data_IF_093504491635
#
_entry.id   IF_093504491635
#
_cell.length_a   1.000
_cell.length_b   1.000
_cell.length_c   1.000
_cell.angle_alpha   90.00
_cell.angle_beta   90.00
_cell.angle_gamma   90.00
#
_symmetry.space_group_name_H-M   'P 1'
#
loop_
_entity.id
_entity.type
_entity.pdbx_description
1 polymer ?
#
# COMPACT_ATOMS: atom_id res chain seq x y z
N UNK A 1 20.06 30.78 51.54
CA UNK A 1 19.11 32.01 51.97
C UNK A 1 18.69 32.77 50.74
N UNK A 2 17.82 33.20 50.01
CA UNK A 2 17.22 34.45 49.21
C UNK A 2 18.46 34.81 48.67
N UNK A 3 18.71 35.92 47.55
CA UNK A 3 17.24 35.61 46.12
C UNK A 3 17.66 35.97 45.28
N UNK A 4 17.24 36.04 43.96
CA UNK A 4 16.14 37.13 42.87
C UNK A 4 17.18 37.93 42.25
N UNK A 5 17.12 37.64 41.28
CA UNK A 5 16.22 38.00 39.69
C UNK A 5 16.56 39.43 39.33
N UNK A 6 16.62 39.70 38.37
CA UNK A 6 15.68 41.00 37.50
C UNK A 6 17.07 41.41 36.37
N UNK A 7 16.62 41.53 35.07
CA UNK A 7 16.25 42.09 34.03
C UNK A 7 16.90 43.50 33.43
N UNK A 8 17.30 44.04 32.49
CA UNK A 8 16.87 43.84 31.02
C UNK A 8 17.51 45.10 30.64
N UNK A 9 18.13 44.73 29.40
CA UNK A 9 17.92 46.17 28.39
C UNK A 9 17.91 45.90 26.22
N UNK A 10 17.23 46.28 26.04
CA UNK A 10 16.93 45.89 24.67
C UNK A 10 17.23 47.48 23.93
N UNK A 11 17.40 47.37 22.95
CA UNK A 11 17.13 48.23 22.02
C UNK A 11 17.98 48.79 21.24
N UNK A 12 17.62 48.82 19.70
CA UNK A 12 17.93 49.67 18.50
C UNK A 12 19.80 49.26 17.69
N UNK A 13 19.57 49.70 16.36
CA UNK A 13 20.68 48.93 15.45
C UNK A 13 20.42 48.95 14.30
N UNK A 14 19.52 49.50 13.39
CA UNK A 14 19.32 49.17 11.85
C UNK A 14 19.92 50.19 11.30
N UNK A 15 20.19 49.75 9.99
CA UNK A 15 20.69 50.73 8.67
C UNK A 15 22.26 50.76 8.48
N UNK A 16 22.18 50.53 7.02
CA UNK A 16 23.63 50.52 6.20
C UNK A 16 24.73 49.05 5.79
N UNK A 17 24.87 48.45 5.00
CA UNK A 17 25.19 48.95 3.93
C UNK A 17 24.64 48.07 2.76
N UNK A 18 24.41 48.78 1.86
CA UNK A 18 23.95 47.96 0.48
C UNK A 18 25.22 48.99 -0.32
N UNK A 19 25.47 47.61 -1.55
CA UNK A 19 26.44 48.10 -2.65
C UNK A 19 28.07 47.53 -2.52
N UNK A 20 28.02 46.67 -3.19
CA UNK A 20 28.77 46.71 -4.11
C UNK A 20 28.11 45.47 -5.43
N UNK A 21 28.09 46.19 -6.63
CA UNK A 21 27.61 45.84 -7.82
C UNK A 21 28.91 45.10 -9.00
N UNK A 22 28.63 44.48 -9.50
CA UNK A 22 28.79 44.22 -10.97
C UNK A 22 30.34 43.69 -11.40
N UNK A 23 31.03 42.79 -12.19
CA UNK A 23 30.12 41.70 -13.74
C UNK A 23 30.97 40.70 -13.74
N UNK A 24 30.70 39.91 -15.10
CA UNK A 24 30.43 39.89 -16.31
C UNK A 24 29.70 39.62 -16.92
N UNK A 25 29.51 39.36 -17.86
CA UNK A 25 28.71 39.08 -19.29
C UNK A 25 29.61 38.30 -19.48
N UNK A 26 28.93 37.17 -20.86
CA UNK A 26 29.88 36.40 -21.90
C UNK A 26 28.46 35.88 -22.63
N UNK A 27 28.58 36.00 -23.82
CA UNK A 27 27.40 35.67 -24.88
C UNK A 27 28.37 34.65 -25.80
N UNK A 28 27.26 34.04 -26.47
CA UNK A 28 27.82 33.41 -27.84
C UNK A 28 28.32 31.59 -27.90
N UNK A 29 28.03 30.58 -28.59
CA UNK A 29 27.61 30.67 -30.69
C UNK A 29 26.66 29.33 -30.11
N UNK A 30 26.02 29.49 -30.83
CA UNK A 30 25.50 28.48 -32.27
C UNK A 30 26.47 27.04 -32.77
N UNK A 31 25.96 26.22 -32.38
CA UNK A 31 26.45 25.57 -33.46
C UNK A 31 25.02 24.55 -34.72
N UNK A 32 25.18 24.95 -35.62
CA UNK A 32 24.04 24.12 -36.29
C UNK A 32 24.55 22.60 -37.02
N UNK A 33 23.66 22.16 -37.02
CA UNK A 33 23.70 20.60 -37.95
C UNK A 33 22.57 20.32 -38.49
N UNK A 34 22.27 20.42 -40.22
CA UNK A 34 21.15 20.27 -40.80
C UNK A 34 21.39 18.88 -42.04
N UNK A 35 20.72 18.25 -42.12
CA UNK A 35 20.20 17.42 -43.17
C UNK A 35 19.40 16.15 -42.78
N UNK A 36 17.97 16.15 -43.51
CA UNK A 36 17.41 16.59 -44.64
C UNK A 36 16.11 16.12 -44.93
N UNK A 37 15.08 17.10 -45.58
CA UNK A 37 14.03 16.36 -46.03
C UNK A 37 14.14 15.62 -46.79
N UNK A 38 12.68 14.25 -47.29
CA UNK A 38 12.09 14.73 -48.26
C UNK A 38 10.10 14.09 -47.83
N UNK A 39 9.49 14.83 -48.10
CA UNK A 39 8.16 14.78 -48.77
C UNK A 39 7.16 14.38 -48.07
N UNK A 40 5.56 14.29 -47.27
CA UNK A 40 5.05 15.49 -48.48
C UNK A 40 3.53 14.84 -48.62
N UNK A 41 2.64 15.09 -47.77
CA UNK A 41 1.00 15.80 -48.41
C UNK A 41 0.20 16.07 -47.23
N UNK A 42 -0.27 17.02 -47.84
CA UNK A 42 -1.79 17.89 -46.54
C UNK A 42 -2.65 17.01 -47.43
N UNK A 43 -3.50 17.38 -46.80
CA UNK A 43 -5.12 16.93 -47.17
C UNK A 43 -6.08 18.22 -46.23
N UNK A 44 -6.28 18.77 -47.16
CA UNK A 44 -7.26 20.18 -46.85
C UNK A 44 -8.60 19.61 -45.82
N UNK A 45 -8.81 20.94 -45.39
CA UNK A 45 -10.07 21.24 -44.25
C UNK A 45 -10.96 21.73 -45.03
N UNK A 46 -12.22 21.42 -45.22
CA UNK A 46 -13.44 21.81 -45.91
C UNK A 46 -14.23 22.35 -44.57
N UNK A 47 -14.66 23.53 -44.43
CA UNK A 47 -15.83 24.11 -43.79
C UNK A 47 -17.23 24.36 -44.44
N UNK A 48 -18.47 23.27 -44.66
CA UNK A 48 -19.55 24.06 -44.83
C UNK A 48 -20.47 23.83 -43.76
N UNK A 49 -20.84 24.80 -43.12
CA UNK A 49 -22.32 24.87 -41.97
C UNK A 49 -23.54 24.97 -42.84
N UNK A 50 -24.42 24.10 -42.24
CA UNK A 50 -25.92 24.37 -42.48
C UNK A 50 -26.55 23.82 -41.36
N UNK A 51 -27.10 24.82 -40.41
CA UNK A 51 -28.09 24.81 -39.69
C UNK A 51 -29.51 24.39 -39.89
N UNK A 52 -30.30 23.49 -39.03
CA UNK A 52 -31.64 23.55 -38.46
C UNK A 52 -31.77 22.53 -37.27
N UNK A 53 -32.64 22.66 -36.28
CA UNK A 53 -33.25 22.36 -35.42
C UNK A 53 -34.53 21.41 -35.95
N UNK A 54 -34.05 20.24 -34.79
CA UNK A 54 -35.57 19.88 -34.44
C UNK A 54 -35.45 18.71 -33.31
N UNK A 55 -35.76 18.54 -31.94
CA UNK A 55 -35.70 17.40 -31.36
C UNK A 55 -36.36 16.69 -31.28
N UNK A 56 -36.27 15.26 -31.31
CA UNK A 56 -37.06 14.03 -31.19
C UNK A 56 -36.33 12.71 -30.46
N UNK A 57 -36.93 12.29 -29.31
CA UNK A 57 -35.68 11.09 -28.61
C UNK A 57 -35.41 9.92 -29.50
N UNK A 58 -34.08 9.74 -29.53
CA UNK A 58 -33.99 8.39 -29.84
C UNK A 58 -33.22 7.68 -28.66
N UNK A 59 -33.45 6.76 -27.73
CA UNK A 59 -33.34 5.59 -26.90
C UNK A 59 -31.94 4.79 -27.42
N UNK A 60 -30.62 5.52 -27.41
CA UNK A 60 -29.33 5.21 -27.59
C UNK A 60 -29.24 3.93 -27.06
N UNK A 61 -29.59 2.25 -27.34
CA UNK A 61 -28.56 1.42 -26.78
C UNK A 61 -27.24 1.23 -26.27
N UNK A 62 -27.07 0.52 -25.36
CA UNK A 62 -25.76 0.44 -24.53
C UNK A 62 -24.67 0.13 -25.84
N UNK A 63 -23.52 0.89 -26.13
CA UNK A 63 -22.57 0.71 -27.35
C UNK A 63 -21.80 -0.28 -26.74
N UNK A 64 -22.16 -2.21 -27.60
CA UNK A 64 -21.22 -2.66 -27.33
C UNK A 64 -19.76 -2.80 -27.97
N UNK A 65 -18.76 -2.30 -26.74
CA UNK A 65 -17.48 -2.08 -27.41
C UNK A 65 -16.73 -3.63 -28.26
N UNK A 66 -16.61 -3.59 -29.43
CA UNK A 66 -16.66 -5.00 -30.09
C UNK A 66 -14.66 -4.56 -29.74
N UNK A 67 -14.35 -5.65 -29.06
CA UNK A 67 -12.67 -5.85 -28.78
C UNK A 67 -12.27 -6.05 -29.80
N UNK A 68 -11.36 -5.03 -30.16
CA UNK A 68 -10.33 -5.10 -31.17
C UNK A 68 -9.41 -5.59 -30.14
N UNK A 69 -8.92 -6.65 -30.32
CA UNK A 69 -7.63 -7.26 -29.29
C UNK A 69 -6.17 -6.31 -29.05
N UNK A 70 -6.57 -5.51 -28.27
CA UNK A 70 -5.30 -4.53 -27.55
C UNK A 70 -5.16 -5.56 -26.36
N UNK A 71 -4.54 -6.77 -25.90
CA UNK A 71 -3.95 -7.45 -24.83
C UNK A 71 -3.17 -6.32 -24.67
N UNK A 72 -2.58 -5.22 -24.04
CA UNK A 72 -1.57 -4.25 -23.32
C UNK A 72 -0.63 -5.16 -22.76
N UNK A 73 0.53 -5.41 -22.70
CA UNK A 73 1.51 -6.35 -22.31
C UNK A 73 1.50 -5.94 -20.93
N UNK A 74 1.97 -6.85 -19.79
CA UNK A 74 1.48 -6.68 -18.30
C UNK A 74 2.03 -6.15 -17.54
N UNK A 75 2.39 -4.72 -17.56
CA UNK A 75 2.94 -3.96 -16.82
C UNK A 75 2.37 -4.18 -15.38
N UNK A 76 2.82 -3.75 -14.21
CA UNK A 76 3.05 -3.72 -13.05
C UNK A 76 1.48 -3.09 -12.60
N UNK A 77 1.62 -1.99 -13.20
CA UNK A 77 0.68 -1.06 -13.05
C UNK A 77 -0.92 -1.25 -13.28
N UNK A 78 -1.10 -2.48 -14.29
CA UNK A 78 -2.25 -2.91 -14.96
C UNK A 78 -2.87 -3.58 -13.55
N UNK A 79 -1.92 -4.93 -13.23
CA UNK A 79 -2.02 -5.12 -12.22
C UNK A 79 -2.71 -4.70 -10.87
N UNK A 80 -2.07 -3.66 -10.29
CA UNK A 80 -2.45 -2.94 -9.47
C UNK A 80 -3.81 -2.11 -9.70
N UNK A 81 -3.79 -1.76 -10.61
CA UNK A 81 -5.09 -0.79 -11.42
C UNK A 81 -6.08 -1.96 -11.04
N UNK A 82 -6.16 -3.33 -11.84
CA UNK A 82 -7.05 -4.11 -11.15
C UNK A 82 -7.54 -4.17 -10.10
N UNK A 83 -6.90 -5.13 -9.06
CA UNK A 83 -6.93 -5.12 -7.54
C UNK A 83 -7.33 -3.78 -7.07
N UNK A 84 -6.82 -2.75 -7.23
CA UNK A 84 -7.71 -1.27 -7.04
C UNK A 84 -9.03 -1.54 -7.11
N UNK A 85 -9.03 -1.29 -8.38
CA UNK A 85 -10.98 -1.63 -8.72
C UNK A 85 -11.35 -2.79 -7.76
N UNK A 86 -11.53 -3.50 -7.37
CA UNK A 86 -11.80 -4.62 -7.01
C UNK A 86 -11.74 -4.03 -5.19
N UNK A 87 -10.80 -3.65 -4.76
CA UNK A 87 -11.08 -2.55 -3.37
C UNK A 87 -12.07 -1.69 -3.12
N UNK A 88 -11.80 -0.77 -4.80
CA UNK A 88 -13.55 0.24 -4.71
C UNK A 88 -14.22 -0.16 -4.59
N UNK A 89 -15.19 -1.17 -4.91
CA UNK A 89 -16.36 -1.67 -5.49
C UNK A 89 -16.93 -0.80 -4.18
N UNK A 90 -17.11 -1.03 -2.95
CA UNK A 90 -17.77 -0.48 -1.74
C UNK A 90 -18.18 0.91 -1.98
N UNK A 91 -17.31 1.40 -2.70
CA UNK A 91 -17.34 3.31 -2.99
C UNK A 91 -18.00 3.71 -4.18
N UNK A 92 -18.32 2.49 -4.95
CA UNK A 92 -18.43 2.18 -6.02
C UNK A 92 -19.79 1.97 -6.54
N UNK A 93 -20.26 0.98 -5.46
CA UNK A 93 -21.65 0.18 -5.88
C UNK A 93 -22.50 0.90 -5.15
N UNK A 94 -23.77 1.32 -5.86
CA UNK A 94 -25.22 2.18 -5.29
C UNK A 94 -25.60 1.30 -4.07
N UNK A 95 -25.70 0.06 -4.30
CA UNK A 95 -25.97 -1.06 -2.92
C UNK A 95 -25.12 -1.36 -1.90
N UNK A 96 -23.90 -1.06 -1.85
CA UNK A 96 -23.16 -0.84 -0.78
C UNK A 96 -23.32 0.55 -0.08
N UNK A 97 -23.03 0.22 1.81
CA UNK A 97 -23.00 0.98 2.68
C UNK A 97 -22.15 2.28 2.80
N UNK A 98 -21.12 2.07 1.58
CA UNK A 98 -19.90 3.09 1.69
C UNK A 98 -19.99 3.93 0.88
N UNK A 99 -20.66 3.76 -0.49
CA UNK A 99 -20.79 4.58 -1.57
C UNK A 99 -21.07 6.08 -1.66
N UNK A 100 -20.29 6.76 -2.03
CA UNK A 100 -19.73 7.89 -2.16
C UNK A 100 -20.78 8.85 -3.19
N UNK A 101 -21.86 8.09 -3.78
CA UNK A 101 -22.84 9.14 -4.96
C UNK A 101 -22.26 8.73 -6.16
N UNK A 102 -22.78 9.27 -7.16
CA UNK A 102 -22.31 8.94 -8.55
C UNK A 102 -21.16 9.98 -8.88
N UNK A 103 -21.30 11.27 -8.80
CA UNK A 103 -20.63 12.42 -8.98
C UNK A 103 -18.78 11.74 -8.40
N UNK A 104 -18.86 11.58 -7.33
CA UNK A 104 -17.92 11.24 -6.71
C UNK A 104 -17.23 9.58 -7.03
N UNK A 105 -18.29 8.91 -7.51
CA UNK A 105 -17.92 7.58 -8.15
C UNK A 105 -17.42 7.74 -9.38
N UNK A 106 -18.02 8.57 -10.02
CA UNK A 106 -17.20 8.58 -11.34
C UNK A 106 -16.59 9.59 -11.54
N UNK A 107 -15.88 10.53 -10.33
CA UNK A 107 -14.83 11.11 -10.11
C UNK A 107 -13.52 9.80 -9.74
N UNK A 108 -13.56 9.16 -8.83
CA UNK A 108 -12.60 7.81 -8.69
C UNK A 108 -12.38 7.28 -9.60
N UNK A 109 -13.37 6.61 -10.67
CA UNK A 109 -13.47 6.35 -11.60
C UNK A 109 -12.29 6.73 -12.68
N UNK A 110 -13.06 8.19 -13.00
CA UNK A 110 -11.60 8.63 -14.00
C UNK A 110 -10.30 8.73 -13.61
N UNK A 111 -10.08 9.30 -12.25
CA UNK A 111 -8.83 9.82 -11.60
C UNK A 111 -7.77 8.42 -11.37
N UNK A 112 -8.43 6.86 -10.78
CA UNK A 112 -7.74 6.16 -10.46
C UNK A 112 -7.70 5.05 -11.60
N UNK A 113 -8.74 4.81 -12.04
CA UNK A 113 -9.16 3.21 -13.00
C UNK A 113 -9.09 3.57 -14.61
N UNK A 114 -9.22 4.80 -15.00
CA UNK A 114 -9.13 5.39 -16.60
C UNK A 114 -7.87 5.03 -17.33
N UNK A 115 -7.85 4.78 -18.16
CA UNK A 115 -6.12 3.58 -18.67
C UNK A 115 -5.34 5.36 -19.67
N UNK A 116 -6.14 6.25 -19.41
CA UNK A 116 -6.34 7.29 -21.01
C UNK A 116 -4.77 8.49 -20.52
N UNK A 117 -4.88 8.47 -19.25
CA UNK A 117 -3.44 9.20 -18.69
C UNK A 117 -2.77 8.47 -17.13
N UNK A 118 -2.88 7.77 -17.25
CA UNK A 118 -1.57 6.96 -16.17
C UNK A 118 -0.46 7.55 -16.00
N UNK A 119 -0.03 8.42 -16.82
CA UNK A 119 1.38 8.87 -16.66
C UNK A 119 0.94 10.75 -16.59
N UNK A 120 0.13 10.90 -16.59
CA UNK A 120 -0.08 12.61 -16.06
C UNK A 120 0.02 12.85 -14.38
N UNK A 121 -0.09 14.31 -14.19
CA UNK A 121 0.83 14.33 -12.99
C UNK A 121 -0.85 14.69 -12.04
N UNK A 122 -0.76 14.22 -11.03
CA UNK A 122 -2.12 14.55 -9.98
C UNK A 122 -2.17 16.19 -9.71
N UNK A 123 -3.36 16.77 -9.95
CA UNK A 123 -3.66 17.93 -9.34
C UNK A 123 -3.42 18.44 -7.68
N UNK A 124 -3.17 19.30 -7.03
CA UNK A 124 -3.68 19.21 -5.85
C UNK A 124 -4.90 18.68 -4.92
N UNK A 125 -5.89 19.83 -5.88
CA UNK A 125 -7.19 19.53 -5.57
C UNK A 125 -7.97 17.75 -5.62
N UNK A 126 -7.83 17.56 -7.04
CA UNK A 126 -7.81 15.88 -7.41
C UNK A 126 -7.24 15.05 -6.19
N UNK A 127 -6.33 15.12 -5.81
CA UNK A 127 -5.85 14.42 -4.45
C UNK A 127 -6.16 14.77 -3.19
N UNK A 128 -6.32 15.87 -2.88
CA UNK A 128 -7.02 16.39 -1.06
C UNK A 128 -8.35 15.15 -1.65
N UNK A 129 -9.54 15.87 -2.66
CA UNK A 129 -10.88 15.44 -2.82
C UNK A 129 -10.42 13.36 -2.84
N UNK A 130 -9.68 13.12 -2.98
CA UNK A 130 -9.47 11.78 -3.43
C UNK A 130 -9.51 10.79 -2.14
N UNK A 131 -8.37 11.76 -1.13
CA UNK A 131 -8.48 10.86 0.19
C UNK A 131 -8.96 11.31 0.73
N UNK A 132 -9.80 12.59 0.89
CA UNK A 132 -10.67 12.84 1.33
C UNK A 132 -12.24 11.98 1.44
N UNK A 133 -12.48 11.30 0.16
CA UNK A 133 -13.37 10.65 0.12
C UNK A 133 -12.74 8.86 0.33
N UNK A 134 -11.85 8.70 0.24
CA UNK A 134 -11.17 7.15 0.63
C UNK A 134 -11.27 6.87 1.92
N UNK A 135 -10.52 7.94 2.28
CA UNK A 135 -9.94 8.09 3.82
C UNK A 135 -10.47 8.95 5.05
N UNK A 136 -12.12 9.58 4.55
CA UNK A 136 -13.23 10.16 5.39
C UNK A 136 -12.02 10.90 6.60
N UNK A 137 -11.17 11.66 6.23
CA UNK A 137 -10.55 12.22 7.45
C UNK A 137 -11.29 13.35 8.70
N UNK A 138 -11.37 12.93 9.74
CA UNK A 138 -11.81 14.08 10.15
C UNK A 138 -11.40 15.44 10.42
N UNK A 139 -12.66 16.51 10.30
CA UNK A 139 -12.21 17.92 10.79
C UNK A 139 -10.70 18.34 11.15
N UNK A 140 -10.11 17.68 12.57
CA UNK A 140 -9.50 18.45 12.92
C UNK A 140 -8.21 17.58 11.71
N UNK A 141 -7.99 16.94 11.35
CA UNK A 141 -7.15 16.64 9.87
C UNK A 141 -6.73 17.52 8.56
N UNK A 142 -7.79 18.61 8.92
CA UNK A 142 -7.83 19.91 7.55
C UNK A 142 -6.42 20.60 8.19
N UNK A 143 -5.75 20.35 8.81
CA UNK A 143 -4.53 21.17 9.23
C UNK A 143 -3.18 20.30 8.60
N UNK A 144 -3.42 18.95 8.34
CA UNK A 144 -2.45 18.43 7.32
C UNK A 144 -2.93 18.61 6.33
N UNK A 145 -3.72 18.79 5.20
CA UNK A 145 -3.84 19.23 3.82
C UNK A 145 -2.99 21.02 3.84
N UNK A 146 -3.47 21.75 4.57
CA UNK A 146 -2.55 23.17 5.00
C UNK A 146 -1.44 22.98 5.01
N UNK A 147 -0.66 22.56 5.90
CA UNK A 147 0.90 22.01 5.98
C UNK A 147 1.41 21.86 5.15
N UNK A 148 0.52 21.28 3.73
CA UNK A 148 1.36 19.92 2.70
C UNK A 148 0.96 20.88 1.37
N UNK A 149 -0.10 22.07 1.73
CA UNK A 149 -0.49 22.88 0.02
C UNK A 149 0.44 23.33 -0.40
N UNK A 150 0.63 22.39 -2.07
CA UNK A 150 1.79 23.36 -2.85
C UNK A 150 1.87 24.65 -2.80
N UNK A 151 3.09 24.82 -2.91
CA UNK A 151 3.42 26.65 -2.76
C UNK A 151 4.48 26.63 -4.68
N UNK A 152 4.16 25.67 -5.15
CA UNK A 152 4.23 26.07 -6.73
C UNK A 152 3.57 26.33 -7.17
N UNK A 153 3.63 27.30 -8.48
CA UNK A 153 2.39 27.96 -9.45
C UNK A 153 1.56 26.71 -10.24
N UNK A 154 1.97 25.52 -10.20
CA UNK A 154 1.29 24.54 -11.13
C UNK A 154 0.42 23.65 -11.27
N UNK A 155 -0.06 24.28 -9.60
CA UNK A 155 -1.25 23.43 -9.19
C UNK A 155 -0.97 21.64 -8.98
N UNK A 156 0.15 21.34 -8.93
CA UNK A 156 0.50 19.49 -8.76
C UNK A 156 1.08 19.25 -8.19
N UNK A 157 0.48 18.00 -7.26
CA UNK A 157 0.99 17.31 -5.64
C UNK A 157 2.48 17.15 -6.48
N UNK A 158 3.83 17.46 -5.23
CA UNK A 158 4.99 16.87 -5.49
C UNK A 158 4.83 15.25 -4.55
N UNK A 159 6.00 14.76 -4.96
CA UNK A 159 5.48 13.02 -4.33
C UNK A 159 6.01 13.34 -2.85
N UNK A 160 7.17 13.78 -2.42
CA UNK A 160 7.37 14.30 -1.09
C UNK A 160 5.96 14.21 0.10
N UNK A 161 4.80 14.82 -1.15
CA UNK A 161 3.88 16.07 -0.21
C UNK A 161 3.01 14.84 0.05
N UNK A 162 2.44 14.19 -1.39
CA UNK A 162 1.73 13.54 -0.72
C UNK A 162 1.55 12.05 -0.40
N UNK A 163 3.03 11.16 -0.12
CA UNK A 163 3.19 10.56 0.99
C UNK A 163 2.96 11.03 2.42
N UNK A 164 3.67 12.50 2.42
CA UNK A 164 3.73 12.64 3.70
C UNK A 164 1.96 12.78 4.21
N UNK A 165 1.32 13.42 3.74
CA UNK A 165 -0.25 13.65 3.51
C UNK A 165 -0.81 12.25 4.32
N UNK A 166 -0.51 10.82 3.26
CA UNK A 166 -1.00 9.50 3.64
C UNK A 166 -0.50 9.64 5.00
N UNK A 167 0.67 9.79 4.73
CA UNK A 167 1.51 8.69 6.19
C UNK A 167 1.13 9.46 7.43
N UNK A 168 0.87 10.54 7.48
CA UNK A 168 0.49 11.24 8.42
C UNK A 168 -1.07 11.04 9.25
N UNK A 169 -2.06 10.98 8.10
CA UNK A 169 -3.22 10.41 8.26
C UNK A 169 -3.72 8.83 8.81
N UNK A 170 -2.30 8.54 7.96
CA UNK A 170 -2.57 6.96 8.73
C UNK A 170 -2.28 6.68 9.61
N UNK A 171 -0.74 7.56 10.13
CA UNK A 171 -0.28 7.31 11.66
C UNK A 171 -1.28 7.61 12.96
N UNK A 172 -2.40 8.56 12.14
CA UNK A 172 -3.29 9.01 13.56
C UNK A 172 -4.71 7.99 13.60
N UNK A 173 -4.95 6.88 12.44
CA UNK A 173 -5.91 5.66 12.17
C UNK A 173 -5.46 4.38 12.71
N UNK A 174 -4.19 4.13 12.01
CA UNK A 174 -3.66 2.81 11.93
C UNK A 174 -1.88 3.67 12.63
N UNK A 175 -1.31 2.93 13.79
CA UNK A 175 0.00 3.65 14.26
C UNK A 175 1.04 2.57 13.69
N UNK A 176 1.70 2.89 12.79
CA UNK A 176 2.66 2.50 11.89
C UNK A 176 4.07 2.80 12.47
N UNK A 177 4.48 1.78 12.89
CA UNK A 177 5.93 1.97 14.24
C UNK A 177 6.66 2.81 14.34
N UNK A 178 7.85 2.65 14.89
CA UNK A 178 8.25 4.17 15.84
C UNK A 178 9.57 4.62 14.17
N UNK A 179 9.83 5.40 14.59
CA UNK A 179 11.12 6.18 14.15
C UNK A 179 12.68 5.22 13.93
N UNK A 180 12.70 4.57 12.90
CA UNK A 180 13.90 4.46 12.38
C UNK A 180 14.18 5.33 12.46
N UNK A 181 15.82 5.57 12.84
CA UNK A 181 16.72 6.99 13.21
C UNK A 181 16.78 7.12 11.51
N UNK A 182 16.87 7.91 11.21
CA UNK A 182 17.25 8.46 9.93
C UNK A 182 18.81 8.80 9.52
N UNK A 183 19.48 7.98 10.31
CA UNK A 183 20.44 7.64 10.27
C UNK A 183 21.14 6.45 9.98
N UNK A 184 20.12 4.96 9.95
CA UNK A 184 20.27 3.96 9.49
C UNK A 184 19.15 4.05 7.48
N UNK A 185 18.70 4.89 7.54
CA UNK A 185 17.79 5.19 6.57
C UNK A 185 18.42 5.68 5.45
N UNK A 186 19.23 6.73 5.54
CA UNK A 186 19.70 7.37 4.51
C UNK A 186 20.70 6.04 2.91
N UNK A 187 20.63 4.84 3.54
CA UNK A 187 21.26 4.11 2.77
C UNK A 187 20.42 3.03 2.15
N UNK A 188 19.10 3.76 2.23
CA UNK A 188 18.13 2.82 1.64
C UNK A 188 17.46 3.25 0.39
N UNK A 189 16.72 4.82 0.54
CA UNK A 189 16.29 5.84 -0.33
C UNK A 189 17.45 6.44 -0.38
N UNK A 190 17.99 7.03 -1.94
CA UNK A 190 19.73 7.20 -2.24
C UNK A 190 19.38 8.85 -2.35
N UNK A 191 18.22 9.36 -2.81
CA UNK A 191 18.25 10.98 -3.23
C UNK A 191 16.72 11.58 -1.81
N UNK A 192 16.71 11.69 -0.89
CA UNK A 192 16.07 11.96 0.64
C UNK A 192 16.71 13.45 0.83
N UNK A 193 18.48 13.47 0.67
CA UNK A 193 19.13 14.78 1.10
C UNK A 193 18.54 15.80 1.21
N UNK A 194 17.70 15.83 0.18
CA UNK A 194 17.07 17.47 -0.04
C UNK A 194 15.80 17.37 0.89
N UNK A 195 15.04 16.65 1.34
CA UNK A 195 13.88 16.68 1.91
C UNK A 195 14.11 16.94 2.95
N UNK A 196 12.79 18.06 3.98
CA UNK A 196 12.88 17.89 5.27
C UNK A 196 13.00 16.83 5.98
N UNK A 197 13.25 16.89 7.45
CA UNK A 197 13.58 15.99 7.93
C UNK A 197 12.24 15.18 9.01
N UNK A 198 11.02 15.87 8.54
CA UNK A 198 9.88 15.52 9.09
C UNK A 198 9.02 14.69 7.71
N UNK A 199 8.92 14.95 6.04
CA UNK A 199 8.65 14.44 5.50
C UNK A 199 9.61 13.36 4.77
N UNK A 200 11.03 12.87 5.40
CA UNK A 200 11.83 12.01 5.31
C UNK A 200 11.25 10.96 6.05
N UNK A 201 11.44 11.03 7.37
CA UNK A 201 10.98 10.17 8.31
C UNK A 201 9.30 9.48 8.14
N UNK A 202 8.51 10.66 7.34
CA UNK A 202 7.53 9.82 6.73
C UNK A 202 7.33 8.58 5.82
N UNK A 203 8.06 9.32 4.23
CA UNK A 203 8.54 8.40 3.38
C UNK A 203 9.27 7.65 3.64
N UNK A 204 10.13 7.30 4.42
CA UNK A 204 10.45 5.82 5.09
C UNK A 204 9.48 5.03 5.55
N UNK A 205 8.83 5.87 6.60
CA UNK A 205 7.94 4.75 6.93
C UNK A 205 7.05 4.21 5.73
N UNK A 206 6.75 5.15 4.91
CA UNK A 206 6.01 4.42 3.97
C UNK A 206 6.41 3.47 2.82
N UNK A 207 7.77 3.29 2.94
CA UNK A 207 9.00 2.47 2.60
C UNK A 207 8.66 1.27 2.78
N UNK A 208 9.15 1.33 4.06
CA UNK A 208 9.48 0.00 5.00
C UNK A 208 7.77 -0.73 5.47
N UNK A 209 6.78 0.24 4.86
CA UNK A 209 5.54 -0.32 5.11
C UNK A 209 5.16 -0.87 3.74
N UNK A 210 5.85 -0.85 3.04
CA UNK A 210 5.35 -1.17 1.86
C UNK A 210 4.20 -0.41 0.74
N UNK A 211 4.41 0.54 1.06
CA UNK A 211 3.37 2.17 0.55
C UNK A 211 4.15 2.88 -0.41
N UNK A 212 4.93 3.10 -0.24
CA UNK A 212 5.36 3.80 -2.17
C UNK A 212 5.45 2.69 -3.29
N UNK A 213 5.27 3.39 -4.16
CA UNK A 213 4.87 3.09 -5.28
C UNK A 213 5.53 2.42 -6.17
N UNK A 214 5.71 1.33 -6.72
CA UNK A 214 6.64 0.55 -7.29
C UNK A 214 7.86 0.97 -8.16
N UNK A 215 7.80 2.16 -8.93
CA UNK A 215 9.11 3.24 -9.00
C UNK A 215 9.89 3.18 -8.19
N UNK A 216 9.69 3.08 -7.19
CA UNK A 216 10.85 3.09 -5.84
C UNK A 216 11.25 1.65 -5.90
N UNK A 217 10.72 0.86 -5.88
CA UNK A 217 11.15 -0.58 -5.57
C UNK A 217 12.16 -1.66 -6.58
N UNK A 218 12.30 -0.64 -7.83
CA UNK A 218 12.94 -0.89 -9.02
C UNK A 218 14.34 0.03 -8.40
N UNK A 219 14.58 0.73 -8.04
CA UNK A 219 15.43 2.20 -8.63
C UNK A 219 16.30 2.69 -6.90
N UNK A 220 15.56 2.32 -6.05
CA UNK A 220 15.80 2.72 -4.57
C UNK A 220 16.34 4.38 -4.60
N UNK A 221 15.24 5.16 -5.55
CA UNK A 221 15.05 6.46 -5.87
C UNK A 221 13.54 7.45 -5.73
N UNK A 222 13.52 7.90 -4.53
CA UNK A 222 12.31 8.24 -4.70
C UNK A 222 11.84 9.53 -5.23
N UNK A 223 12.71 10.50 -5.74
CA UNK A 223 12.69 11.04 -6.66
C UNK A 223 11.38 12.58 -6.27
N UNK A 224 12.06 12.84 -4.80
CA UNK A 224 10.70 13.90 -4.15
C UNK A 224 10.25 15.13 -4.70
N UNK A 225 10.98 15.93 -5.66
CA UNK A 225 10.35 17.02 -6.27
C UNK A 225 9.63 16.88 -7.22
N UNK A 226 9.83 15.52 -8.13
CA UNK A 226 8.54 15.35 -9.39
C UNK A 226 7.34 15.15 -8.57
N UNK A 227 6.26 15.50 -9.61
CA UNK A 227 4.71 15.54 -9.18
C UNK A 227 4.54 13.67 -9.58
N UNK A 228 3.85 13.85 -8.48
CA UNK A 228 2.82 12.18 -8.25
C UNK A 228 2.27 12.01 -9.83
N UNK A 229 2.30 11.30 -10.41
CA UNK A 229 1.21 10.54 -11.45
C UNK A 229 0.42 10.13 -11.33
N UNK A 230 -0.45 9.91 -11.92
CA UNK A 230 -1.77 8.92 -11.70
C UNK A 230 -0.97 7.64 -11.51
N UNK A 231 0.03 7.06 -12.31
CA UNK A 231 0.19 5.38 -11.66
C UNK A 231 0.64 4.98 -10.71
N UNK A 232 1.77 6.20 -10.20
CA UNK A 232 2.52 6.19 -8.52
C UNK A 232 1.11 6.80 -7.76
N UNK A 233 0.18 7.25 -7.76
CA UNK A 233 -1.14 7.15 -7.28
C UNK A 233 -1.78 6.32 -7.35
N UNK A 234 -2.20 5.16 -8.26
CA UNK A 234 -2.94 3.75 -7.67
C UNK A 234 -2.42 2.91 -7.27
N UNK A 235 -1.00 2.75 -7.31
CA UNK A 235 0.56 1.98 -6.92
C UNK A 235 0.44 2.21 -5.30
N UNK A 236 0.48 3.82 -4.72
CA UNK A 236 0.70 3.68 -3.45
C UNK A 236 -1.24 3.59 -2.75
N UNK A 237 -2.20 4.36 -3.72
CA UNK A 237 -3.32 3.19 -2.84
C UNK A 237 -3.81 2.22 -2.76
N UNK A 238 -3.16 1.27 -4.34
CA UNK A 238 -3.37 -0.14 -4.24
C UNK A 238 -2.75 -0.73 -3.11
N UNK A 239 -1.70 -0.53 -2.75
CA UNK A 239 -0.87 -1.36 -1.61
C UNK A 239 -1.09 -0.81 -0.38
N UNK A 240 -1.66 0.95 0.14
CA UNK A 240 -2.37 1.03 1.33
C UNK A 240 -3.65 0.38 1.80
N UNK A 241 -4.49 -0.02 0.50
CA UNK A 241 -5.65 0.20 0.61
C UNK A 241 -5.69 -2.05 0.53
N UNK A 242 -4.67 -2.45 -0.19
CA UNK A 242 -4.35 -4.22 0.12
C UNK A 242 -4.07 -4.21 1.75
N UNK A 243 -3.36 -3.73 2.26
CA UNK A 243 -2.89 -3.70 3.67
C UNK A 243 -3.58 -3.54 4.99
N UNK A 244 -4.50 -2.04 4.87
CA UNK A 244 -5.48 -1.87 5.93
C UNK A 244 -6.65 -1.58 5.52
N UNK A 245 -7.33 -2.53 4.16
CA UNK A 245 -8.60 -2.37 4.07
C UNK A 245 -9.37 -0.73 3.60
N UNK A 246 -10.45 -0.81 3.88
CA UNK A 246 -11.47 0.50 3.32
C UNK A 246 -11.38 0.98 5.01
N UNK A 247 -11.03 2.07 5.36
CA UNK A 247 -11.65 2.88 6.74
C UNK A 247 -12.58 2.86 7.10
N UNK A 248 -12.91 1.71 8.03
CA UNK A 248 -14.38 1.04 8.71
C UNK A 248 -15.16 2.39 9.22
N UNK A 249 -16.44 2.36 8.60
CA UNK A 249 -17.26 3.56 9.57
C UNK A 249 -17.57 2.11 10.62
N UNK A 250 -17.18 3.12 11.93
CA UNK A 250 -18.02 2.05 13.20
C UNK A 250 -19.38 2.61 12.69
N UNK A 251 -20.04 1.61 12.36
CA UNK A 251 -21.27 0.58 12.52
C UNK A 251 -21.04 -0.13 11.52
N UNK A 252 -21.41 -1.60 12.11
CA UNK A 252 -22.66 -2.94 11.58
C UNK A 252 -22.06 -3.53 10.25
N UNK A 253 -21.89 -4.92 10.61
CA UNK A 253 -22.15 -5.99 9.79
C UNK A 253 -22.67 -5.67 8.11
N UNK A 254 -21.47 -6.45 7.44
CA UNK A 254 -22.00 -7.29 5.97
C UNK A 254 -22.19 -8.55 5.77
N UNK A 255 -23.32 -9.10 5.30
CA UNK A 255 -23.68 -10.15 4.76
C UNK A 255 -22.32 -10.89 3.97
N UNK A 256 -22.27 -12.43 4.32
CA UNK A 256 -21.32 -13.46 3.38
C UNK A 256 -22.02 -13.52 2.10
N UNK A 257 -21.87 -13.41 0.80
CA UNK A 257 -22.28 -14.04 -0.27
C UNK A 257 -21.03 -14.32 -1.09
N UNK A 258 -20.71 -15.97 -1.09
CA UNK A 258 -19.79 -16.05 -1.94
C UNK A 258 -20.04 -15.64 -3.27
N UNK A 259 -18.96 -15.41 -4.41
CA UNK A 259 -19.04 -14.99 -5.53
C UNK A 259 -17.55 -15.82 -6.52
N UNK A 260 -18.17 -16.75 -7.33
CA UNK A 260 -17.76 -17.14 -8.14
C UNK A 260 -16.50 -16.96 -9.34
N UNK A 261 -15.40 -17.30 -9.43
CA UNK A 261 -14.69 -16.24 -10.31
C UNK A 261 -12.78 -17.13 -10.23
N UNK A 262 -12.40 -18.44 -10.81
CA UNK A 262 -10.76 -18.45 -10.72
C UNK A 262 -10.26 -17.83 -12.05
N UNK A 263 -9.38 -17.01 -11.67
CA UNK A 263 -8.65 -16.39 -12.51
C UNK A 263 -6.94 -16.61 -12.26
N UNK A 264 -6.68 -17.19 -12.87
CA UNK A 264 -4.98 -18.18 -12.41
C UNK A 264 -3.83 -17.01 -12.23
N UNK A 265 -4.52 -16.02 -12.60
CA UNK A 265 -3.07 -14.76 -12.90
C UNK A 265 -3.61 -13.93 -11.83
N UNK A 266 -4.72 -13.67 -10.93
CA UNK A 266 -5.17 -12.89 -10.33
C UNK A 266 -4.38 -12.36 -8.85
N UNK A 267 -4.00 -11.46 -8.39
CA UNK A 267 -3.18 -11.41 -7.28
C UNK A 267 -4.25 -12.30 -6.00
N UNK A 268 -3.56 -13.01 -5.00
CA UNK A 268 -4.13 -13.72 -4.09
C UNK A 268 -5.34 -12.81 -3.39
N UNK A 269 -6.43 -12.75 -3.68
CA UNK A 269 -7.39 -12.30 -3.18
C UNK A 269 -7.74 -12.26 -1.57
N UNK A 270 -8.08 -11.82 -0.85
CA UNK A 270 -9.19 -11.71 0.45
C UNK A 270 -10.45 -12.79 0.10
N UNK A 271 -10.74 -12.75 -0.71
CA UNK A 271 -11.79 -14.35 -1.31
C UNK A 271 -11.35 -15.45 -1.75
N UNK A 272 -10.15 -15.22 -2.55
CA UNK A 272 -8.98 -16.29 -2.44
C UNK A 272 -8.67 -16.96 -1.59
N UNK A 273 -7.76 -16.23 -0.35
CA UNK A 273 -7.59 -16.77 0.95
C UNK A 273 -9.12 -17.53 1.73
N UNK A 274 -10.18 -16.74 1.44
CA UNK A 274 -11.05 -17.53 2.06
C UNK A 274 -11.58 -18.77 1.80
N UNK A 275 -12.09 -18.85 0.27
CA UNK A 275 -11.95 -19.94 -0.49
C UNK A 275 -11.42 -21.17 -0.27
N UNK A 276 -9.72 -20.93 -0.16
CA UNK A 276 -9.09 -21.71 0.43
C UNK A 276 -9.18 -22.33 1.29
N UNK A 277 -9.61 -21.82 2.51
CA UNK A 277 -10.06 -22.16 4.08
C UNK A 277 -10.98 -22.81 3.88
N UNK A 278 -12.30 -22.08 2.91
CA UNK A 278 -13.17 -23.16 2.90
C UNK A 278 -13.10 -24.39 2.29
N UNK A 279 -12.48 -24.87 1.57
CA UNK A 279 -12.44 -25.80 0.75
C UNK A 279 -11.94 -26.95 2.14
N UNK A 280 -10.57 -26.64 2.31
CA UNK A 280 -9.52 -26.49 3.67
C UNK A 280 -10.50 -27.53 4.64
N UNK A 281 -11.41 -26.65 5.19
CA UNK A 281 -12.18 -27.38 6.34
C UNK A 281 -13.49 -28.18 5.67
N UNK A 282 -14.08 -27.80 4.95
CA UNK A 282 -14.66 -28.84 3.83
C UNK A 282 -14.65 -30.38 4.09
N UNK A 283 -13.06 -30.57 3.38
CA UNK A 283 -12.17 -31.60 3.15
C UNK A 283 -11.89 -31.97 4.69
N UNK A 284 -11.76 -31.31 5.98
CA UNK A 284 -11.71 -32.02 7.14
C UNK A 284 -12.81 -32.51 7.87
N UNK A 285 -13.78 -31.53 7.50
CA UNK A 285 -15.13 -32.15 7.82
C UNK A 285 -15.91 -33.29 7.40
N UNK A 286 -15.47 -33.81 6.58
CA UNK A 286 -15.28 -35.38 5.22
C UNK A 286 -14.50 -36.16 6.05
N UNK A 287 -13.40 -35.85 6.81
CA UNK A 287 -12.40 -37.10 7.14
C UNK A 287 -12.73 -37.39 8.67
N UNK A 288 -12.98 -38.53 8.78
CA UNK A 288 -13.51 -39.04 9.89
C UNK A 288 -12.40 -39.66 10.94
N UNK A 289 -11.41 -38.84 10.53
CA UNK A 289 -9.86 -39.59 11.23
C UNK A 289 -10.29 -38.75 12.30
N UNK A 290 -9.17 -38.92 13.83
CA UNK A 290 -9.11 -38.08 14.83
C UNK A 290 -7.79 -37.04 14.35
N UNK A 291 -7.19 -37.50 13.53
CA UNK A 291 -6.17 -36.29 12.87
C UNK A 291 -6.72 -34.81 12.79
N UNK A 292 -7.49 -34.91 11.61
CA UNK A 292 -8.49 -34.14 10.98
C UNK A 292 -9.47 -33.79 12.24
N UNK A 293 -9.70 -33.86 12.48
CA UNK A 293 -10.95 -33.45 13.78
C UNK A 293 -10.05 -32.70 14.41
N UNK A 294 -8.73 -32.80 14.52
CA UNK A 294 -7.69 -32.07 15.88
C UNK A 294 -7.21 -30.96 15.24
N UNK A 295 -7.23 -30.84 13.93
CA UNK A 295 -6.69 -29.88 12.61
C UNK A 295 -7.86 -29.25 12.92
N UNK A 296 -9.07 -29.62 12.57
CA UNK A 296 -10.10 -28.45 12.91
C UNK A 296 -10.42 -27.75 13.67
N UNK A 297 -10.32 -28.74 15.42
CA UNK A 297 -10.64 -27.61 16.31
C UNK A 297 -9.65 -26.87 16.58
N UNK A 298 -8.21 -27.28 16.27
CA UNK A 298 -7.10 -25.86 16.54
C UNK A 298 -7.42 -24.74 15.59
N UNK A 299 -8.09 -24.82 14.14
CA UNK A 299 -8.19 -24.22 13.36
C UNK A 299 -9.04 -23.10 13.47
N UNK A 300 -10.23 -23.74 14.14
CA UNK A 300 -11.64 -22.89 14.54
C UNK A 300 -11.69 -22.47 16.07
N UNK A 301 -10.46 -22.57 17.02
CA UNK A 301 -10.30 -21.82 18.03
C UNK A 301 -9.33 -20.86 17.51
N UNK A 302 -8.42 -20.80 16.78
CA UNK A 302 -8.01 -19.61 16.41
C UNK A 302 -8.35 -18.40 15.01
N UNK A 303 -9.59 -18.85 14.33
CA UNK A 303 -10.48 -18.33 13.97
C UNK A 303 -11.78 -17.68 14.85
N UNK A 304 -12.08 -18.26 15.97
CA UNK A 304 -12.66 -17.33 17.17
C UNK A 304 -11.73 -16.00 17.32
N UNK A 305 -10.52 -16.57 18.01
CA UNK A 305 -9.60 -15.54 18.49
C UNK A 305 -9.38 -14.16 17.17
N UNK A 306 -9.19 -14.63 16.43
CA UNK A 306 -9.30 -13.77 15.10
C UNK A 306 -10.34 -12.65 14.90
N UNK A 307 -11.28 -13.10 15.09
CA UNK A 307 -12.36 -12.06 14.75
C UNK A 307 -13.47 -12.37 16.52
N UNK A 308 -12.67 -12.42 17.52
CA UNK A 308 -13.41 -12.36 18.64
C UNK A 308 -14.01 -10.68 19.09
N UNK A 309 -13.44 -9.80 18.15
CA UNK A 309 -13.85 -8.35 17.78
C UNK A 309 -14.18 -8.04 16.63
N UNK A 310 -15.16 -7.72 16.95
CA UNK A 310 -16.07 -7.39 15.70
C UNK A 310 -15.67 -6.40 14.57
N UNK A 311 -14.81 -6.29 14.50
CA UNK A 311 -13.56 -5.01 13.70
C UNK A 311 -13.79 -5.72 12.14
N UNK A 312 -13.82 -5.25 11.43
CA UNK A 312 -13.51 -5.52 9.76
C UNK A 312 -12.96 -6.82 9.51
N UNK A 313 -13.34 -7.86 8.72
CA UNK A 313 -12.41 -9.15 8.62
C UNK A 313 -11.08 -8.77 7.68
N UNK A 314 -11.37 -7.40 7.23
CA UNK A 314 -9.81 -7.00 6.21
C UNK A 314 -8.97 -6.21 7.25
N UNK A 315 -9.39 -6.12 8.70
CA UNK A 315 -8.02 -5.63 9.81
C UNK A 315 -6.61 -5.68 9.77
N UNK A 316 -5.35 -5.52 10.20
CA UNK A 316 -4.32 -6.09 10.95
C UNK A 316 -4.49 -6.78 11.66
N UNK A 317 -4.21 -8.12 11.81
CA UNK A 317 -4.00 -8.94 13.08
C UNK A 317 -3.43 -8.08 14.19
N UNK A 318 -3.62 -8.01 15.89
CA UNK A 318 -2.95 -7.31 16.27
C UNK A 318 -2.08 -8.34 16.82
N UNK A 319 -0.79 -8.19 16.87
CA UNK A 319 0.01 -9.28 17.62
C UNK A 319 -0.33 -10.03 19.33
N UNK A 320 -1.32 -9.20 20.12
CA UNK A 320 -1.77 -10.02 21.11
C UNK A 320 -2.67 -10.96 21.00
N UNK A 321 -3.49 -10.53 19.74
CA UNK A 321 -4.44 -11.88 18.93
C UNK A 321 -3.54 -13.15 18.73
N UNK A 322 -2.16 -12.52 17.99
CA UNK A 322 -1.35 -13.28 17.13
C UNK A 322 -1.20 -14.71 18.51
N UNK A 323 -0.31 -13.74 19.56
CA UNK A 323 0.12 -14.41 21.03
C UNK A 323 -0.48 -15.59 21.38
N UNK A 324 -2.24 -14.88 21.67
CA UNK A 324 -3.42 -15.66 21.94
C UNK A 324 -3.49 -17.26 20.95
N UNK A 325 -3.32 -16.38 19.95
CA UNK A 325 -3.78 -18.09 18.70
C UNK A 325 -2.49 -18.71 19.19
N UNK A 326 -1.11 -18.76 19.35
CA UNK A 326 0.10 -19.51 19.11
C UNK A 326 -0.41 -20.18 20.70
N UNK A 327 -0.62 -19.70 21.88
CA UNK A 327 -0.79 -20.39 23.51
C UNK A 327 -1.81 -21.12 23.37
N UNK A 328 -3.06 -20.34 22.88
CA UNK A 328 -4.73 -20.94 23.34
C UNK A 328 -4.78 -22.31 22.50
N UNK A 329 -4.37 -21.79 20.37
CA UNK A 329 -4.94 -22.93 19.76
C UNK A 329 -3.87 -24.15 19.09
N UNK A 330 -2.60 -23.33 19.62
CA UNK A 330 -1.65 -24.29 18.96
C UNK A 330 -0.43 -24.64 20.11
N UNK A 331 -0.94 -23.93 21.46
CA UNK A 331 0.31 -24.74 22.88
C UNK A 331 1.33 -24.47 23.01
N UNK A 332 1.86 -23.28 21.91
CA UNK A 332 2.92 -22.60 21.87
C UNK A 332 3.06 -21.61 23.47
N UNK A 333 4.49 -21.88 24.25
CA UNK A 333 4.90 -21.09 25.34
C UNK A 333 4.83 -19.90 24.79
N UNK A 334 4.00 -18.64 24.67
CA UNK A 334 4.22 -17.20 24.51
C UNK A 334 5.20 -16.57 25.40
N UNK A 335 5.63 -17.03 26.47
CA UNK A 335 6.52 -16.55 27.35
C UNK A 335 8.02 -16.12 26.89
N UNK A 336 8.50 -17.45 26.28
CA UNK A 336 9.62 -17.27 25.18
C UNK A 336 9.37 -16.68 23.81
N UNK A 337 8.00 -16.46 23.61
CA UNK A 337 8.21 -15.14 22.26
C UNK A 337 8.40 -13.55 22.42
N UNK A 338 7.88 -13.65 23.69
CA UNK A 338 7.84 -11.99 23.85
C UNK A 338 9.45 -11.72 24.32
N UNK A 339 10.51 -12.36 24.51
CA UNK A 339 11.42 -12.14 24.85
C UNK A 339 12.45 -12.16 23.25
N UNK A 340 11.65 -12.36 22.43
CA UNK A 340 12.70 -12.59 21.16
C UNK A 340 11.96 -11.73 19.86
N UNK A 341 10.73 -11.19 20.28
CA UNK A 341 10.17 -10.50 19.19
C UNK A 341 10.58 -8.67 20.11
N UNK A 342 11.21 -7.97 19.48
CA UNK A 342 11.54 -6.83 20.42
C UNK A 342 10.32 -5.79 20.55
N UNK A 343 9.89 -6.28 21.06
CA UNK A 343 7.87 -5.85 21.68
C UNK A 343 8.05 -4.04 21.83
N UNK A 344 9.16 -3.25 21.34
CA UNK A 344 9.23 -1.74 21.19
C UNK A 344 8.05 -1.29 20.27
N UNK A 345 7.37 -2.31 19.07
CA UNK A 345 6.12 -2.31 18.77
C UNK A 345 4.52 -2.50 19.00
N UNK A 346 4.02 -1.35 18.68
CA UNK A 346 2.34 -1.68 18.56
C UNK A 346 1.43 -2.03 18.33
N UNK A 347 2.02 -3.39 18.88
CA UNK A 347 0.93 -4.07 19.11
C UNK A 347 0.06 -5.20 17.69
N UNK A 348 0.79 -4.79 16.54
CA UNK A 348 0.50 -5.46 15.12
C UNK A 348 1.55 -6.36 14.99
N UNK A 349 0.64 -7.17 13.85
CA UNK A 349 1.44 -8.71 13.58
C UNK A 349 1.86 -8.18 12.01
N UNK A 350 3.17 -8.06 11.88
CA UNK A 350 4.20 -8.64 10.58
C UNK A 350 4.38 -9.84 9.93
N UNK A 351 4.60 -9.74 9.20
CA UNK A 351 5.31 -10.95 8.03
C UNK A 351 6.20 -11.47 8.97
N UNK A 352 7.39 -10.51 9.15
CA UNK A 352 9.07 -10.83 9.45
C UNK A 352 8.54 -11.11 11.26
N UNK A 353 7.60 -10.90 11.80
CA UNK A 353 6.92 -11.25 13.17
C UNK A 353 6.36 -12.83 13.56
N UNK A 354 5.56 -12.89 12.07
CA UNK A 354 4.85 -14.08 11.82
C UNK A 354 6.34 -14.81 11.70
N UNK A 355 7.38 -14.93 10.56
CA UNK A 355 8.45 -15.82 10.38
C UNK A 355 9.37 -16.00 11.73
N UNK A 356 9.38 -15.20 12.57
CA UNK A 356 10.20 -15.34 13.91
C UNK A 356 9.93 -15.85 14.85
N UNK A 357 8.25 -15.87 15.21
CA UNK A 357 7.21 -16.52 15.94
C UNK A 357 7.17 -18.09 15.58
N UNK A 358 6.96 -18.03 14.56
CA UNK A 358 6.72 -19.46 13.81
C UNK A 358 7.87 -20.52 14.02
N UNK A 359 9.03 -19.93 13.08
CA UNK A 359 10.43 -20.72 13.38
C UNK A 359 11.59 -20.95 14.51
N UNK A 360 10.57 -20.07 15.47
CA UNK A 360 10.99 -19.85 16.83
C UNK A 360 10.63 -21.02 17.75
N UNK A 361 9.65 -22.14 17.48
CA UNK A 361 9.08 -23.16 17.98
C UNK A 361 8.75 -24.32 17.43
N UNK A 362 9.48 -25.54 17.72
CA UNK A 362 9.32 -26.60 16.76
C UNK A 362 7.99 -27.13 16.68
N UNK A 363 7.33 -26.84 17.75
CA UNK A 363 6.33 -27.07 17.88
C UNK A 363 5.03 -26.55 16.64
N UNK A 364 5.48 -25.95 16.05
CA UNK A 364 4.72 -25.02 14.72
C UNK A 364 5.62 -25.11 13.50
N UNK A 365 7.04 -25.35 13.80
CA UNK A 365 7.35 -25.86 12.12
C UNK A 365 7.95 -27.61 12.18
N UNK A 366 7.86 -28.19 13.18
CA UNK A 366 8.17 -30.09 13.17
C UNK A 366 7.58 -30.66 11.82
N UNK A 367 6.74 -30.27 11.43
CA UNK A 367 5.96 -30.64 10.62
C UNK A 367 7.10 -30.66 8.93
N UNK A 368 7.48 -29.36 9.15
CA UNK A 368 8.25 -28.82 7.83
C UNK A 368 9.48 -29.74 7.53
N UNK A 369 9.82 -30.05 8.87
CA UNK A 369 11.60 -30.64 8.80
C UNK A 369 12.08 -29.87 9.03
N UNK A 370 13.33 -30.11 9.00
CA UNK A 370 14.66 -29.24 9.25
C UNK A 370 14.52 -28.40 7.88
N UNK A 371 14.14 -27.57 7.86
CA UNK A 371 14.02 -26.73 6.76
C UNK A 371 15.73 -25.52 6.39
N UNK A 372 16.40 -26.17 6.27
CA UNK A 372 18.44 -25.72 5.64
C UNK A 372 17.43 -25.01 4.62
N UNK A 373 17.84 -23.35 4.23
CA UNK A 373 17.65 -22.61 3.17
C UNK A 373 18.79 -22.47 2.82
N UNK A 374 18.50 -23.12 1.37
CA UNK A 374 20.60 -23.13 0.23
C UNK A 374 20.66 -21.83 -0.25
N UNK A 375 21.76 -20.91 -0.32
CA UNK A 375 21.72 -20.06 -0.56
C UNK A 375 21.25 -19.88 -2.36
N UNK A 376 21.31 -20.65 -3.09
CA UNK A 376 19.97 -20.14 -3.98
C UNK A 376 18.57 -19.83 -3.76
N UNK A 377 18.17 -20.91 -2.56
CA UNK A 377 16.92 -20.60 -2.21
C UNK A 377 16.46 -18.83 -1.96
N UNK A 378 17.94 -18.43 -0.70
CA UNK A 378 18.22 -17.29 -0.39
C UNK A 378 18.25 -16.35 -1.30
N UNK A 379 18.72 -16.14 -2.01
CA UNK A 379 19.24 -15.30 -3.37
C UNK A 379 17.23 -15.64 -4.01
N UNK A 380 16.95 -16.10 -4.21
CA UNK A 380 15.44 -16.11 -5.00
C UNK A 380 14.36 -15.46 -3.89
N UNK A 381 14.69 -15.83 -2.82
CA UNK A 381 13.61 -14.83 -1.71
C UNK A 381 14.20 -13.46 -1.82
N UNK A 382 15.54 -13.38 -2.24
CA UNK A 382 15.97 -11.46 -1.84
C UNK A 382 15.34 -10.86 -3.18
N UNK A 383 15.51 -11.76 -4.60
CA UNK A 383 15.30 -10.94 -5.72
C UNK A 383 13.79 -11.20 -6.03
N UNK A 384 13.21 -11.85 -5.31
CA UNK A 384 11.28 -12.23 -5.04
C UNK A 384 10.29 -11.08 -4.31
N UNK A 385 11.38 -10.74 -3.12
CA UNK A 385 10.47 -9.89 -2.04
C UNK A 385 11.12 -8.51 -1.77
N UNK A 386 10.21 -7.51 -2.27
CA UNK A 386 10.63 -6.13 -2.02
C UNK A 386 11.00 -5.86 -0.94
N UNK A 387 12.10 -5.22 -0.59
CA UNK A 387 12.88 -4.70 0.62
C UNK A 387 12.90 -5.68 1.59
N UNK A 388 13.51 -7.32 1.48
CA UNK A 388 13.58 -8.25 2.01
C UNK A 388 14.37 -8.34 2.92
N UNK A 389 15.87 -7.13 2.58
CA UNK A 389 16.87 -6.65 3.77
C UNK A 389 16.02 -5.79 5.16
N UNK A 390 14.98 -5.75 5.32
CA UNK A 390 14.17 -5.04 6.12
C UNK A 390 13.81 -5.89 7.10
N UNK A 391 13.84 -7.28 6.85
CA UNK A 391 13.54 -8.18 8.19
C UNK A 391 14.43 -8.32 9.19
N UNK A 392 13.59 -8.41 10.32
CA UNK A 392 14.07 -8.41 11.59
C UNK A 392 15.39 -9.68 11.87
N UNK A 393 14.97 -10.66 10.71
CA UNK A 393 15.97 -12.17 10.79
C UNK A 393 15.26 -12.69 9.71
N UNK A 394 16.16 -12.23 8.12
CA UNK A 394 16.39 -12.82 7.26
C UNK A 394 16.38 -14.73 7.05
N UNK A 395 16.90 -14.88 7.91
CA UNK A 395 16.84 -16.67 7.83
C UNK A 395 15.36 -17.08 7.95
N UNK A 396 14.90 -16.70 9.28
CA UNK A 396 13.59 -16.93 9.53
C UNK A 396 12.62 -16.67 8.49
N UNK A 397 12.75 -15.55 8.01
CA UNK A 397 11.79 -14.96 6.81
C UNK A 397 12.35 -16.08 5.65
N UNK A 398 13.42 -15.96 5.21
CA UNK A 398 13.51 -16.72 4.10
C UNK A 398 12.55 -18.25 3.88
N UNK A 399 12.93 -19.05 5.19
CA UNK A 399 12.48 -20.59 5.66
C UNK A 399 10.70 -19.72 5.45
N UNK A 400 10.39 -18.66 6.22
CA UNK A 400 8.66 -18.31 5.92
C UNK A 400 8.36 -18.94 4.59
N UNK A 401 9.57 -17.82 3.25
CA UNK A 401 9.12 -18.41 1.94
C UNK A 401 9.63 -19.65 1.78
N UNK A 402 10.25 -20.18 1.55
CA UNK A 402 10.53 -21.26 1.29
C UNK A 402 9.51 -22.56 1.59
N UNK A 403 9.16 -22.68 2.75
CA UNK A 403 8.29 -23.47 3.24
C UNK A 403 7.12 -22.93 2.94
N UNK A 404 6.68 -22.29 1.96
CA UNK A 404 5.05 -22.40 0.66
C UNK A 404 4.12 -21.79 2.12
N UNK A 405 5.05 -21.06 3.00
CA UNK A 405 3.79 -20.06 3.84
C UNK A 405 2.81 -19.19 3.87
N UNK A 406 3.78 -18.46 3.00
CA UNK A 406 3.34 -17.18 1.73
C UNK A 406 3.01 -17.01 0.70
N UNK A 407 2.83 -18.72 0.23
CA UNK A 407 2.63 -18.64 -1.09
C UNK A 407 1.59 -18.01 -1.90
N UNK A 408 1.53 -17.18 -3.17
CA UNK A 408 0.86 -16.30 -3.57
C UNK A 408 0.94 -15.08 -3.00
N UNK A 409 0.76 -15.07 -1.78
CA UNK A 409 0.85 -13.79 -0.50
C UNK A 409 2.04 -13.01 -0.91
N UNK A 410 3.16 -12.91 -1.20
CA UNK A 410 4.31 -12.45 -1.65
C UNK A 410 4.40 -12.09 -3.17
N UNK A 411 3.29 -12.24 -3.99
CA UNK A 411 3.04 -11.66 -5.03
C UNK A 411 1.78 -10.70 -5.46
N UNK A 412 1.56 -10.21 -4.10
CA UNK A 412 0.65 -8.92 -3.88
C UNK A 412 1.85 -8.23 -4.19
N UNK A 413 0.95 -6.94 -4.71
CA UNK A 413 1.86 -5.69 -4.12
C UNK A 413 1.92 -4.98 -3.40
N UNK A 414 3.27 -4.50 -3.11
CA UNK A 414 3.73 -4.04 -1.88
C UNK A 414 3.88 -5.03 -0.93
N UNK A 415 4.08 -6.08 -0.90
CA UNK A 415 4.76 -7.01 -0.26
C UNK A 415 6.03 -7.04 0.67
N UNK A 416 6.19 -6.82 1.75
CA UNK A 416 7.60 -7.00 2.45
C UNK A 416 7.21 -7.38 3.60
N UNK A 417 7.98 -7.56 4.04
CA UNK A 417 8.66 -8.27 5.60
C UNK A 417 7.58 -7.35 6.96
N UNK A 418 7.71 -6.38 6.39
CA UNK A 418 7.34 -4.88 7.62
C UNK A 418 5.78 -5.19 7.02
N UNK A 419 5.29 -5.62 5.89
CA UNK A 419 3.92 -5.66 5.76
C UNK A 419 2.72 -6.23 6.62
N UNK A 420 2.09 -5.65 7.61
CA UNK A 420 0.90 -6.29 8.29
C UNK A 420 0.07 -7.42 7.28
N UNK A 421 0.58 -8.35 8.61
CA UNK A 421 -0.83 -9.59 8.54
C UNK A 421 -2.04 -9.13 8.51
N UNK A 422 -2.85 -8.81 7.83
CA UNK A 422 -4.54 -9.04 7.78
C UNK A 422 -4.78 -10.55 8.39
N UNK A 423 -6.27 -10.09 9.22
CA UNK A 423 -6.85 -11.56 9.82
C UNK A 423 -6.97 -12.68 9.09
N UNK A 424 -7.22 -12.29 7.27
CA UNK A 424 -7.68 -13.27 6.71
C UNK A 424 -6.30 -13.89 5.96
N UNK A 425 -5.29 -13.45 5.95
CA UNK A 425 -3.82 -13.93 5.62
C UNK A 425 -2.96 -14.57 6.82
N UNK A 426 -4.18 -13.86 8.16
CA UNK A 426 -3.00 -14.80 9.21
C UNK A 426 -4.11 -16.12 9.31
N UNK A 427 -5.54 -16.31 9.11
CA UNK A 427 -6.02 -17.48 8.91
C UNK A 427 -5.55 -18.53 7.90
N UNK A 428 -5.04 -17.85 6.46
CA UNK A 428 -3.96 -18.85 6.15
C UNK A 428 -3.09 -19.14 6.35
N UNK A 429 -2.39 -18.52 6.94
CA UNK A 429 -1.04 -18.79 7.71
C UNK A 429 -1.28 -19.85 8.95
N UNK A 430 -2.00 -19.71 9.60
CA UNK A 430 -2.43 -20.88 10.51
C UNK A 430 -2.83 -22.13 10.25
N UNK A 431 -3.88 -21.59 8.81
CA UNK A 431 -4.28 -23.30 7.96
C UNK A 431 -2.89 -23.88 7.12
N UNK A 432 -2.21 -23.30 6.97
CA UNK A 432 -1.00 -24.26 6.37
C UNK A 432 0.13 -24.29 7.03
N UNK A 433 0.27 -23.71 8.45
CA UNK A 433 0.94 -24.55 9.39
C UNK A 433 0.37 -25.80 10.23
N UNK A 434 -1.14 -25.85 10.49
CA UNK A 434 -1.90 -26.98 10.97
C UNK A 434 -1.80 -27.87 9.46
N UNK A 435 -1.79 -27.58 8.48
CA UNK A 435 -2.23 -28.44 7.39
C UNK A 435 -0.55 -29.53 7.17
N UNK A 436 0.32 -28.92 7.55
CA UNK A 436 2.03 -29.15 7.50
C UNK A 436 2.22 -29.97 8.88
N UNK A 437 1.51 -29.47 10.00
CA UNK A 437 1.80 -30.34 11.46
C UNK A 437 1.08 -31.86 11.17
#
# INVERSE_FOLDING_TARGET
MRSGTLRAIVIMGFILSAAFLVSCHNKSDNQVFSAETDSGKYIEIDESSNTKSHSANLISSPITLASDGFTPEPSPINNETNVLGELLIPYLDPDNSYYVGDAEADFIRTILLSPDNAHGPVAWDEWTKLIQLLFKPEKKHDNIFKKYTPTNTDGYIERQFAISILMELLSERYTPEKEQTASDASNVIIDLDSVGQNEKSLILKAYYSGFTDYTLDENNFFRPKDYLSRSEAISTLCRILTNYGYPALETSAVSNEPFAGENPQAAYSVESIFNECYLWVNEMNKSNNKKSAKKLETYKKAEEIIFADNSSSQGPLTLKSWLQILDQAMGVDTAKINSTLDCGKEGVLTYDMAAVSIFSFKELYGGFGEISVTNKEFNNVHDSVSQFDTSQDTDKFAKLFVSGLIDGLYQVPGFTPQRPVNKAEALLLIKRIIEKS
#
